data_IF_027731152666
#
_entry.id   IF_027731152666
#
_cell.length_a   1.000
_cell.length_b   1.000
_cell.length_c   1.000
_cell.angle_alpha   90.00
_cell.angle_beta   90.00
_cell.angle_gamma   90.00
#
_symmetry.space_group_name_H-M   'P 1'
#
loop_
_entity.id
_entity.type
_entity.pdbx_description
1 polymer ?
#
# COMPACT_ATOMS: atom_id res chain seq x y z
N UNK A 1 17.16 11.89 31.43
CA UNK A 1 15.60 11.56 31.02
C UNK A 1 16.11 12.72 29.77
N UNK A 2 16.69 12.28 28.43
CA UNK A 2 16.96 13.33 27.47
C UNK A 2 16.83 12.29 26.38
N UNK A 3 16.57 11.24 25.55
CA UNK A 3 15.99 11.02 24.62
C UNK A 3 14.70 10.86 23.70
N UNK A 4 13.89 11.70 24.29
CA UNK A 4 12.19 11.58 24.42
C UNK A 4 11.78 12.62 22.75
N UNK A 5 12.77 13.87 23.31
CA UNK A 5 12.70 15.13 22.88
C UNK A 5 13.24 15.42 21.50
N UNK A 6 14.21 14.67 20.98
CA UNK A 6 14.81 14.38 19.59
C UNK A 6 13.99 13.73 18.30
N UNK A 7 13.14 12.28 18.83
CA UNK A 7 12.42 12.04 17.87
C UNK A 7 11.18 12.83 17.42
N UNK A 8 10.69 13.55 18.81
CA UNK A 8 10.03 14.30 18.40
C UNK A 8 10.18 15.77 17.42
N UNK A 9 11.38 16.12 17.64
CA UNK A 9 11.82 17.23 16.58
C UNK A 9 12.01 16.82 15.16
N UNK A 10 12.67 15.77 15.12
CA UNK A 10 13.02 14.77 13.81
C UNK A 10 11.78 14.46 13.09
N UNK A 11 10.60 14.27 14.04
CA UNK A 11 9.44 14.18 13.35
C UNK A 11 8.61 15.40 13.01
N UNK A 12 8.78 16.75 13.56
CA UNK A 12 8.63 17.62 13.19
C UNK A 12 9.23 18.12 11.98
N UNK A 13 10.64 18.33 11.83
CA UNK A 13 11.05 18.53 11.12
C UNK A 13 11.19 17.64 9.44
N UNK A 14 10.27 16.38 9.31
CA UNK A 14 9.95 15.54 8.63
C UNK A 14 8.69 16.04 8.23
N UNK A 15 7.53 16.60 8.91
CA UNK A 15 6.86 17.40 8.85
C UNK A 15 6.50 18.64 8.21
N UNK A 16 7.52 19.63 8.24
CA UNK A 16 7.60 20.84 7.75
C UNK A 16 7.97 20.56 6.75
N UNK A 17 8.63 19.88 6.11
CA UNK A 17 9.31 19.67 4.65
C UNK A 17 8.92 18.56 3.36
N UNK A 18 7.75 17.92 4.44
CA UNK A 18 6.65 17.37 3.09
C UNK A 18 6.07 19.06 3.04
N UNK A 19 5.90 19.03 1.81
CA UNK A 19 4.37 19.92 1.08
C UNK A 19 3.30 18.82 1.06
N UNK A 20 2.49 18.59 2.53
CA UNK A 20 1.24 17.55 1.32
C UNK A 20 0.98 18.27 0.36
N UNK A 21 1.41 16.94 -0.91
CA UNK A 21 0.52 17.14 -2.12
C UNK A 21 -0.79 18.22 -2.08
N UNK A 22 -1.43 19.34 -2.26
CA UNK A 22 -2.81 19.73 -2.53
C UNK A 22 -3.05 19.01 -3.38
N UNK A 23 -4.48 18.75 -2.96
CA UNK A 23 -4.72 18.09 -3.98
C UNK A 23 -5.74 19.29 -4.82
N UNK A 24 -5.29 18.79 -6.41
CA UNK A 24 -6.18 19.84 -7.29
C UNK A 24 -7.12 19.81 -7.54
N UNK A 25 -8.45 20.21 -7.48
CA UNK A 25 -9.69 20.47 -7.06
C UNK A 25 -10.33 20.15 -8.45
N UNK A 26 -9.50 20.53 -9.25
CA UNK A 26 -9.33 20.26 -10.88
C UNK A 26 -9.11 18.68 -11.33
N UNK A 27 -9.03 17.89 -10.40
CA UNK A 27 -8.40 16.77 -10.97
C UNK A 27 -9.50 15.74 -11.71
N UNK A 28 -8.34 15.27 -12.52
CA UNK A 28 -9.50 14.23 -13.41
C UNK A 28 -9.79 13.20 -12.77
N UNK A 29 -11.48 12.98 -12.36
CA UNK A 29 -11.98 11.84 -11.47
C UNK A 29 -10.93 10.61 -12.07
N UNK A 30 -10.82 10.40 -13.44
CA UNK A 30 -10.25 9.14 -13.91
C UNK A 30 -8.89 8.80 -13.22
N UNK A 31 -7.89 9.77 -13.13
CA UNK A 31 -6.83 9.74 -12.19
C UNK A 31 -6.96 9.76 -10.70
N UNK A 32 -7.61 9.71 -10.32
CA UNK A 32 -8.13 10.00 -9.00
C UNK A 32 -8.06 8.53 -8.76
N UNK A 33 -9.56 7.96 -9.67
CA UNK A 33 -9.50 6.27 -9.24
C UNK A 33 -8.55 5.70 -9.85
N UNK A 34 -7.98 5.65 -10.64
CA UNK A 34 -6.50 5.13 -10.81
C UNK A 34 -5.60 5.06 -9.88
N UNK A 35 -5.60 5.91 -9.29
CA UNK A 35 -4.46 6.15 -7.90
C UNK A 35 -5.47 5.35 -6.61
N UNK A 36 -6.38 5.66 -6.90
CA UNK A 36 -7.17 4.71 -5.42
C UNK A 36 -6.71 3.08 -5.30
N UNK A 37 -7.35 2.80 -6.44
CA UNK A 37 -7.29 1.17 -6.97
C UNK A 37 -5.77 0.76 -7.43
N UNK A 38 -4.66 1.78 -7.68
CA UNK A 38 -3.18 1.21 -7.37
C UNK A 38 -3.10 1.37 -5.81
N UNK A 39 -3.55 1.72 -4.80
CA UNK A 39 -3.23 1.64 -3.50
C UNK A 39 -4.28 0.37 -2.98
N UNK A 40 -5.49 0.14 -3.13
CA UNK A 40 -6.39 -1.27 -3.00
C UNK A 40 -4.96 -2.09 -3.09
N UNK A 41 -4.75 -2.14 -4.58
CA UNK A 41 -3.70 -3.14 -5.76
C UNK A 41 -2.44 -3.62 -3.96
N UNK A 42 -2.18 -2.65 -3.37
CA UNK A 42 -0.83 -2.57 -2.44
C UNK A 42 -1.24 -3.17 -0.99
N UNK A 43 -2.42 -2.55 -0.64
CA UNK A 43 -3.10 -3.24 0.16
C UNK A 43 -3.54 -4.96 0.09
N UNK A 44 -4.51 -5.83 -0.86
CA UNK A 44 -4.90 -7.13 -1.12
C UNK A 44 -3.12 -7.68 -1.58
N UNK A 45 -2.24 -7.12 -1.56
CA UNK A 45 -0.85 -7.79 -2.03
C UNK A 45 0.12 -8.10 -0.43
N UNK A 46 -0.10 -6.86 -0.09
CA UNK A 46 0.42 -7.15 1.86
C UNK A 46 -0.21 -7.87 2.34
N UNK A 47 -1.65 -7.87 2.31
CA UNK A 47 -2.90 -9.08 2.58
C UNK A 47 -2.52 -10.69 2.30
N UNK A 48 -2.40 -10.59 0.98
CA UNK A 48 -2.22 -12.22 0.50
C UNK A 48 -0.68 -13.06 0.68
N UNK A 49 0.29 -11.67 1.10
CA UNK A 49 1.78 -11.81 1.22
C UNK A 49 1.28 -12.56 2.75
N UNK A 50 0.79 -12.04 3.74
CA UNK A 50 0.46 -12.42 4.83
C UNK A 50 -0.36 -13.58 5.05
N UNK A 51 -1.21 -13.82 4.49
CA UNK A 51 -2.70 -15.09 4.06
C UNK A 51 -1.80 -16.18 3.69
N UNK A 52 -1.06 -15.96 2.64
CA UNK A 52 -0.49 -17.09 2.13
C UNK A 52 1.13 -17.42 2.67
N UNK A 53 1.63 -16.79 3.99
CA UNK A 53 2.94 -17.23 4.50
C UNK A 53 2.38 -18.85 4.82
N UNK A 54 2.89 -19.74 4.14
CA UNK A 54 2.73 -21.18 4.54
C UNK A 54 3.52 -21.34 5.35
N UNK A 55 3.29 -21.60 6.50
CA UNK A 55 3.51 -22.35 7.68
C UNK A 55 4.37 -23.52 7.60
N UNK A 56 5.56 -23.25 7.73
CA UNK A 56 6.94 -23.74 7.41
C UNK A 56 6.82 -25.74 7.27
N UNK A 57 6.72 -25.51 6.04
CA UNK A 57 6.62 -27.12 5.65
C UNK A 57 7.90 -27.33 5.98
N UNK A 58 8.51 -28.90 7.20
CA UNK A 58 9.35 -29.38 7.88
C UNK A 58 10.51 -29.26 6.82
N UNK A 59 10.38 -29.87 5.48
CA UNK A 59 11.00 -29.85 4.39
C UNK A 59 11.74 -28.78 3.45
N UNK A 60 10.75 -27.51 3.55
CA UNK A 60 11.75 -26.51 3.09
C UNK A 60 12.85 -25.81 2.89
N UNK A 61 14.12 -26.73 3.11
CA UNK A 61 15.23 -26.27 3.21
C UNK A 61 15.19 -26.08 2.03
N UNK A 62 14.50 -25.94 0.38
CA UNK A 62 14.67 -26.49 -0.75
C UNK A 62 13.99 -25.04 -1.51
N UNK A 63 13.15 -24.01 -0.44
CA UNK A 63 12.37 -23.40 -0.96
C UNK A 63 13.40 -22.02 -2.06
N UNK A 64 13.87 -22.73 -3.26
CA UNK A 64 14.62 -21.82 -4.31
C UNK A 64 13.96 -20.49 -4.44
N UNK A 65 15.43 -19.55 -4.18
CA UNK A 65 14.97 -18.13 -4.16
C UNK A 65 13.73 -17.82 -5.42
N UNK A 66 13.95 -18.57 -6.65
CA UNK A 66 12.85 -18.30 -7.63
C UNK A 66 11.60 -18.30 -7.48
N UNK A 67 11.19 -19.56 -6.87
CA UNK A 67 9.93 -20.08 -6.29
C UNK A 67 9.29 -18.89 -5.08
N UNK A 68 9.64 -18.15 -4.16
CA UNK A 68 9.58 -16.75 -3.91
C UNK A 68 9.51 -15.86 -4.86
N UNK A 69 9.81 -15.63 -5.83
CA UNK A 69 10.28 -14.37 -6.70
C UNK A 69 8.60 -14.32 -7.53
N UNK A 70 8.37 -15.73 -8.03
CA UNK A 70 7.01 -16.37 -8.91
C UNK A 70 5.94 -16.09 -8.25
N UNK A 71 6.05 -16.41 -6.80
CA UNK A 71 4.58 -16.61 -6.04
C UNK A 71 4.62 -14.79 -5.27
N UNK A 72 5.57 -14.24 -5.44
CA UNK A 72 5.37 -12.56 -5.71
C UNK A 72 4.86 -11.62 -6.10
N UNK A 73 5.62 -12.31 -7.38
CA UNK A 73 4.68 -11.49 -8.78
C UNK A 73 3.60 -12.22 -9.07
N UNK A 74 3.34 -13.10 -9.16
CA UNK A 74 1.93 -13.99 -9.19
C UNK A 74 0.55 -12.81 -8.27
N UNK A 75 1.01 -13.09 -6.91
CA UNK A 75 0.58 -12.46 -5.75
C UNK A 75 0.48 -10.26 -6.38
N UNK A 76 0.99 -9.95 -6.90
CA UNK A 76 1.05 -8.85 -7.52
C UNK A 76 0.36 -8.54 -8.58
N UNK A 77 0.40 -9.76 -9.20
CA UNK A 77 -0.70 -8.79 -10.52
C UNK A 77 -1.92 -9.34 -10.45
N UNK A 78 -2.02 -11.00 -9.55
CA UNK A 78 -3.40 -10.79 -9.18
C UNK A 78 -3.96 -10.01 -8.12
N UNK A 79 -3.29 -9.43 -7.02
CA UNK A 79 -4.07 -7.74 -6.96
C UNK A 79 -4.22 -6.80 -7.19
N UNK A 80 -3.56 -6.47 -8.47
CA UNK A 80 -3.43 -5.48 -9.60
C UNK A 80 -5.43 -5.64 -10.56
N UNK A 81 -5.50 -6.74 -10.61
CA UNK A 81 -6.52 -7.79 -11.36
C UNK A 81 -7.45 -7.28 -10.58
N UNK A 82 -7.28 -7.36 -8.83
CA UNK A 82 -8.39 -7.35 -8.02
C UNK A 82 -8.66 -6.04 -7.45
N UNK A 83 -8.02 -5.24 -7.24
CA UNK A 83 -8.38 -3.89 -7.54
C UNK A 83 -9.80 -3.35 -8.32
N UNK A 84 -9.75 -2.57 -6.75
CA UNK A 84 -11.38 -1.91 -7.54
C UNK A 84 -12.73 -2.63 -6.84
N UNK A 85 -12.61 -3.84 -6.71
CA UNK A 85 -13.36 -5.19 -6.68
C UNK A 85 -13.98 -5.24 -5.29
N UNK A 86 -12.55 -4.50 -3.85
CA UNK A 86 -12.91 -5.00 -2.40
C UNK A 86 -13.67 -3.82 -1.99
N UNK A 87 -13.28 -2.43 -2.46
CA UNK A 87 -14.25 -1.76 -2.02
C UNK A 87 -13.45 -0.62 -0.77
N UNK A 88 -12.40 -0.49 -0.85
CA UNK A 88 -10.93 0.09 -0.10
C UNK A 88 -11.03 1.26 -0.87
N UNK A 89 -11.15 0.89 -2.87
CA UNK A 89 -10.16 1.78 -3.42
C UNK A 89 -11.42 3.07 -3.57
N UNK A 90 -13.11 2.91 -3.65
CA UNK A 90 -14.17 3.06 -3.85
C UNK A 90 -14.57 3.93 -2.14
N UNK A 91 -13.87 3.56 -0.83
CA UNK A 91 -14.21 4.52 0.20
C UNK A 91 -12.54 5.43 0.14
N UNK A 92 -11.67 4.96 -0.06
CA UNK A 92 -11.14 6.29 -0.46
C UNK A 92 -11.31 7.70 -1.44
N UNK A 93 -11.77 6.97 -2.55
CA UNK A 93 -12.22 7.75 -3.14
C UNK A 93 -13.19 8.91 -3.35
N UNK A 94 -14.39 8.63 -2.12
CA UNK A 94 -14.99 8.88 -2.14
C UNK A 94 -14.94 9.89 -0.98
N UNK A 95 -13.49 9.59 0.30
CA UNK A 95 -12.88 10.40 1.15
C UNK A 95 -12.34 11.67 0.21
N UNK A 96 -11.77 10.93 -0.68
CA UNK A 96 -10.58 12.37 -1.53
C UNK A 96 -11.44 13.24 -2.02
N UNK A 97 -12.29 12.75 -2.50
CA UNK A 97 -13.47 13.91 -3.71
C UNK A 97 -14.33 14.77 -2.42
N UNK A 98 -14.74 14.00 -0.95
CA UNK A 98 -15.65 14.95 -0.60
C UNK A 98 -14.73 15.70 0.04
N UNK A 99 -13.20 16.16 0.35
CA UNK A 99 -12.53 16.63 0.54
C UNK A 99 -11.95 17.42 -0.02
N UNK A 100 -12.13 17.70 -1.55
CA UNK A 100 -11.76 18.48 -2.84
C UNK A 100 -12.44 19.61 -3.20
#
# INVERSE_FOLDING_TARGET
MYGSNSINMQAQMMSQNQSVPKIDTNTNDAKLREQTDAFESVILKMLMDNAMKDEKNLFSQQNDPGDKIYKSMYREELAKASAGGFGFSQMLYDFLSQKS
#
